data_IF_590987793508
#
_entry.id   IF_590987793508
#
_cell.length_a   1.000
_cell.length_b   1.000
_cell.length_c   1.000
_cell.angle_alpha   90.00
_cell.angle_beta   90.00
_cell.angle_gamma   90.00
#
_symmetry.space_group_name_H-M   'P 1'
#
loop_
_entity.id
_entity.type
_entity.pdbx_description
1 polymer ?
#
# COMPACT_ATOMS: atom_id res chain seq x y z
N UNK A 1 -0.24 20.11 23.02
CA UNK A 1 0.70 19.08 23.22
C UNK A 1 0.36 17.71 23.42
N UNK A 2 -0.16 16.98 22.89
CA UNK A 2 0.13 16.71 21.30
C UNK A 2 -0.67 15.58 21.16
N UNK A 3 -1.27 15.36 19.44
CA UNK A 3 -0.42 15.80 18.60
C UNK A 3 -1.70 15.92 17.67
N UNK A 4 -1.66 16.58 16.66
CA UNK A 4 -2.09 16.65 15.32
C UNK A 4 -1.37 16.42 13.75
N UNK A 5 -0.77 15.55 13.61
CA UNK A 5 -0.02 14.91 12.62
C UNK A 5 -1.57 14.87 11.48
N UNK A 6 -0.83 15.32 10.13
CA UNK A 6 -2.22 15.21 9.21
C UNK A 6 -2.53 13.97 8.61
N UNK A 7 -2.69 13.08 9.19
CA UNK A 7 -3.39 11.84 9.00
C UNK A 7 -3.69 11.78 7.88
N UNK A 8 -3.15 10.95 6.67
CA UNK A 8 -3.48 10.57 5.15
C UNK A 8 -4.41 10.60 5.02
N UNK A 9 -5.43 10.88 3.92
CA UNK A 9 -6.88 10.80 3.38
C UNK A 9 -7.01 9.22 3.03
N UNK A 10 -7.87 8.67 2.95
CA UNK A 10 -8.18 7.27 2.07
C UNK A 10 -7.95 7.50 0.80
N UNK A 11 -8.48 8.78 0.28
CA UNK A 11 -7.92 9.07 -1.22
C UNK A 11 -6.48 9.55 -1.85
N UNK A 12 -5.92 10.08 -0.96
CA UNK A 12 -4.34 9.72 -0.68
C UNK A 12 -3.28 9.05 -0.72
N UNK A 13 -4.42 7.89 0.20
CA UNK A 13 -3.73 6.41 0.09
C UNK A 13 -3.78 5.60 -1.10
N UNK A 14 -5.25 5.71 -1.32
CA UNK A 14 -5.20 5.14 -2.83
C UNK A 14 -4.61 5.41 -3.85
N UNK A 15 -4.20 7.06 -4.17
CA UNK A 15 -3.77 7.56 -4.90
C UNK A 15 -2.36 6.76 -5.02
N UNK A 16 -1.67 6.89 -3.50
CA UNK A 16 -0.05 6.63 -3.26
C UNK A 16 0.00 5.34 -3.73
N UNK A 17 -0.80 4.21 -3.02
CA UNK A 17 -0.61 3.02 -3.56
C UNK A 17 -0.75 2.54 -5.16
N UNK A 18 -2.35 3.34 -5.66
CA UNK A 18 -2.61 3.10 -7.27
C UNK A 18 -0.61 3.78 -7.58
N UNK A 19 -0.11 4.36 -7.33
CA UNK A 19 1.47 4.97 -7.99
C UNK A 19 2.32 3.92 -7.79
N UNK A 20 2.55 2.86 -6.31
CA UNK A 20 3.37 2.09 -6.68
C UNK A 20 2.70 0.81 -7.56
N UNK A 21 1.78 0.48 -7.21
CA UNK A 21 1.22 -0.65 -8.32
C UNK A 21 1.25 -0.60 -9.58
N UNK A 22 0.97 0.62 -10.23
CA UNK A 22 1.47 1.04 -11.56
C UNK A 22 2.98 1.15 -11.86
N UNK A 23 4.08 0.87 -10.81
CA UNK A 23 5.57 0.12 -10.65
C UNK A 23 5.37 -1.27 -11.59
N UNK A 24 4.58 -1.98 -11.48
CA UNK A 24 4.46 -3.33 -12.10
C UNK A 24 5.52 -3.55 -12.86
N UNK A 25 5.93 -4.76 -13.49
CA UNK A 25 6.87 -4.81 -15.00
C UNK A 25 6.11 -4.59 -16.19
N UNK A 26 6.60 -4.38 -17.39
CA UNK A 26 6.12 -3.46 -18.68
C UNK A 26 5.89 -5.21 -19.16
N UNK A 27 5.90 -6.52 -18.70
CA UNK A 27 5.39 -7.60 -19.39
C UNK A 27 4.57 -8.11 -18.59
N UNK A 28 3.78 -7.72 -17.84
CA UNK A 28 2.79 -7.80 -17.01
C UNK A 28 1.11 -6.99 -17.46
N UNK A 29 0.34 -7.65 -18.00
CA UNK A 29 -0.79 -6.57 -17.97
C UNK A 29 -2.08 -6.73 -17.00
N UNK A 30 -1.86 -5.89 -16.18
CA UNK A 30 -2.79 -6.13 -15.13
C UNK A 30 -3.70 -4.78 -14.34
N UNK A 31 -4.63 -5.11 -14.69
CA UNK A 31 -5.69 -3.57 -13.89
C UNK A 31 -5.15 -3.61 -13.05
N UNK A 32 -5.01 -2.50 -12.85
CA UNK A 32 -4.22 -1.47 -11.17
C UNK A 32 -5.32 -0.97 -10.68
N UNK A 33 -6.14 -0.34 -11.25
CA UNK A 33 -7.87 -0.20 -10.21
C UNK A 33 -8.81 -1.44 -9.39
N UNK A 34 -8.72 -2.65 -10.23
CA UNK A 34 -9.09 -3.35 -9.91
C UNK A 34 -8.32 -4.04 -9.07
N UNK A 35 -6.95 -4.01 -9.28
CA UNK A 35 -5.94 -4.76 -8.33
C UNK A 35 -5.89 -3.92 -6.81
N UNK A 36 -6.43 -2.44 -7.13
CA UNK A 36 -6.07 -1.51 -6.09
C UNK A 36 -7.51 -1.96 -5.17
N UNK A 37 -8.65 -1.87 -5.31
CA UNK A 37 -9.98 -2.09 -5.11
C UNK A 37 -10.03 -4.23 -4.37
N UNK A 38 -9.12 -4.62 -5.34
CA UNK A 38 -8.96 -5.75 -4.25
C UNK A 38 -7.95 -6.14 -3.18
N UNK A 39 -7.07 -5.65 -3.57
CA UNK A 39 -6.04 -5.28 -2.16
C UNK A 39 -6.10 -4.57 -0.94
N UNK A 40 -7.16 -3.37 -1.33
CA UNK A 40 -7.45 -2.45 -0.04
C UNK A 40 -8.81 -3.46 0.40
N UNK A 41 -9.61 -3.79 0.09
CA UNK A 41 -10.72 -4.50 0.22
C UNK A 41 -11.04 -5.95 1.10
N UNK A 42 -9.68 -6.60 1.01
CA UNK A 42 -9.47 -7.73 1.51
C UNK A 42 -8.91 -7.64 3.13
N UNK A 43 -9.73 -8.74 3.91
CA UNK A 43 -9.98 -8.63 5.22
C UNK A 43 -9.31 -9.76 5.68
N UNK A 44 -8.57 -10.65 4.52
CA UNK A 44 -7.15 -11.61 5.50
C UNK A 44 -6.07 -11.13 5.51
N UNK A 45 -5.32 -9.90 4.68
CA UNK A 45 -4.09 -9.47 4.53
C UNK A 45 -4.14 -8.31 5.98
N UNK A 46 -3.24 -8.29 7.01
CA UNK A 46 -2.97 -6.98 8.01
C UNK A 46 -2.24 -6.29 6.88
N UNK A 47 -1.74 -4.72 7.38
CA UNK A 47 -1.36 -3.75 7.35
C UNK A 47 0.18 -4.00 6.31
N UNK A 48 1.04 -4.80 7.42
CA UNK A 48 2.24 -5.62 6.99
C UNK A 48 2.20 -6.78 5.58
N UNK A 49 1.07 -7.21 5.69
CA UNK A 49 0.96 -8.26 4.37
C UNK A 49 0.55 -7.62 3.18
N UNK A 50 -0.44 -6.30 3.54
CA UNK A 50 -0.40 -5.32 1.82
C UNK A 50 0.75 -4.20 1.89
N UNK A 51 1.61 -4.21 3.12
CA UNK A 51 2.92 -3.85 2.42
C UNK A 51 3.44 -4.93 1.21
N UNK A 52 3.26 -6.15 1.59
CA UNK A 52 4.64 -6.93 1.21
C UNK A 52 4.41 -6.95 -0.09
N UNK A 53 2.37 -6.81 -0.70
CA UNK A 53 2.25 -7.45 -1.63
C UNK A 53 2.67 -5.69 -2.74
N UNK A 54 2.43 -4.93 -1.87
CA UNK A 54 2.77 -3.00 -2.85
C UNK A 54 4.46 -3.32 -3.04
N UNK A 55 4.79 -3.66 -2.03
CA UNK A 55 6.66 -4.00 -2.34
C UNK A 55 6.73 -4.68 -3.55
N UNK A 56 6.50 -6.05 -3.37
CA UNK A 56 6.79 -7.03 -4.45
C UNK A 56 6.43 -6.63 -5.58
N UNK A 57 5.50 -5.91 -6.16
CA UNK A 57 4.74 -5.50 -7.38
C UNK A 57 5.35 -5.34 -8.31
N UNK A 58 6.87 -4.70 -8.48
CA UNK A 58 7.67 -4.95 -9.84
C UNK A 58 8.22 -5.77 -9.93
N UNK A 59 8.58 -6.95 -9.10
CA UNK A 59 8.69 -8.33 -9.79
C UNK A 59 7.76 -9.40 -9.68
N UNK A 60 6.77 -9.33 -9.31
CA UNK A 60 5.42 -9.92 -9.87
C UNK A 60 5.31 -10.56 -10.88
N UNK A 61 5.41 -11.68 -11.50
CA UNK A 61 5.29 -11.92 -12.69
C UNK A 61 3.76 -12.19 -12.93
N UNK A 62 3.07 -12.30 -14.09
CA UNK A 62 1.43 -12.54 -14.02
C UNK A 62 1.16 -13.32 -13.91
N UNK A 63 1.51 -14.28 -13.41
CA UNK A 63 0.82 -15.86 -13.09
C UNK A 63 0.66 -15.09 -11.52
N UNK A 64 1.43 -14.51 -10.55
CA UNK A 64 1.54 -14.44 -9.17
C UNK A 64 0.49 -13.15 -8.97
N UNK A 65 0.24 -12.39 -10.24
CA UNK A 65 -1.17 -10.92 -10.26
C UNK A 65 -2.07 -11.75 -10.18
N UNK A 66 -2.42 -12.62 -11.23
CA UNK A 66 -3.57 -13.65 -11.42
C UNK A 66 -4.05 -14.73 -10.48
N UNK A 67 -2.65 -14.76 -9.89
CA UNK A 67 -3.02 -16.10 -8.43
C UNK A 67 -3.51 -15.07 -6.92
N UNK A 68 -3.19 -13.64 -7.25
CA UNK A 68 -3.42 -12.96 -5.67
C UNK A 68 -4.89 -12.56 -6.53
N UNK A 69 -5.00 -11.99 -7.50
CA UNK A 69 -6.57 -11.36 -7.88
C UNK A 69 -7.35 -12.30 -7.84
N UNK A 70 -7.27 -13.82 -7.96
CA UNK A 70 -8.23 -14.80 -7.36
C UNK A 70 -8.36 -15.09 -5.96
N UNK A 71 -7.41 -15.21 -5.43
CA UNK A 71 -7.68 -14.59 -3.90
C UNK A 71 -7.89 -14.36 -3.36
N UNK A 72 -7.87 -12.59 -4.16
CA UNK A 72 -8.88 -11.71 -3.13
C UNK A 72 -10.57 -11.55 -3.53
N UNK A 73 -10.62 -12.35 -4.93
CA UNK A 73 -12.09 -12.69 -5.41
C UNK A 73 -12.61 -13.78 -4.98
N UNK A 74 -12.44 -14.59 -4.78
CA UNK A 74 -12.63 -15.94 -3.91
C UNK A 74 -12.79 -15.38 -2.48
N UNK A 75 -11.58 -14.71 -1.56
CA UNK A 75 -12.26 -14.08 -0.41
C UNK A 75 -13.65 -13.36 -0.44
N UNK A 76 -13.77 -12.21 -1.26
CA UNK A 76 -15.06 -11.44 -1.57
C UNK A 76 -15.95 -12.38 -1.63
N UNK A 77 -16.02 -12.98 -2.46
CA UNK A 77 -17.24 -13.75 -2.11
C UNK A 77 -17.46 -14.37 -0.42
N UNK A 78 -16.35 -15.42 -0.42
CA UNK A 78 -16.40 -15.89 1.22
C UNK A 78 -16.98 -14.87 2.21
N UNK A 79 -16.22 -13.60 2.53
CA UNK A 79 -16.65 -12.84 3.28
C UNK A 79 -18.29 -12.04 2.93
N UNK A 80 -18.78 -12.30 2.00
CA UNK A 80 -19.92 -11.58 1.10
C UNK A 80 -20.87 -12.78 1.95
N UNK A 81 -20.60 -14.62 1.86
CA UNK A 81 -21.83 -15.20 2.50
C UNK A 81 -21.76 -15.08 3.98
N UNK A 82 -20.67 -15.12 4.74
CA UNK A 82 -20.39 -14.61 5.98
C UNK A 82 -21.11 -13.83 6.20
N UNK A 83 -21.09 -12.34 5.47
CA UNK A 83 -21.91 -11.70 6.13
C UNK A 83 -22.88 -11.77 6.40
N UNK A 84 -23.83 -12.90 5.78
CA UNK A 84 -25.57 -13.07 5.98
C UNK A 84 -25.50 -13.61 7.39
N UNK A 85 -24.91 -14.28 7.96
CA UNK A 85 -24.69 -15.20 8.97
C UNK A 85 -23.99 -14.67 10.13
N UNK A 86 -23.26 -13.13 9.99
CA UNK A 86 -22.10 -12.95 11.14
C UNK A 86 -22.40 -11.77 10.85
N UNK A 87 -23.05 -10.53 10.36
CA UNK A 87 -22.83 -9.23 9.55
C UNK A 87 -22.08 -7.91 10.42
N UNK A 88 -22.13 -8.80 11.85
CA UNK A 88 -21.81 -7.30 13.23
C UNK A 88 -20.31 -8.00 12.94
N UNK A 89 -19.76 -9.19 12.94
CA UNK A 89 -18.52 -9.45 12.36
C UNK A 89 -17.72 -9.11 11.70
N UNK A 90 -18.40 -9.19 10.48
CA UNK A 90 -17.61 -8.53 8.85
C UNK A 90 -17.81 -7.06 9.60
N UNK A 91 -18.36 -6.35 10.05
CA UNK A 91 -18.37 -4.71 10.40
C UNK A 91 -16.94 -4.46 11.08
N UNK A 92 -16.98 -5.19 11.89
CA UNK A 92 -15.58 -4.92 13.22
C UNK A 92 -14.57 -5.13 11.63
N UNK A 93 -14.28 -6.46 10.99
CA UNK A 93 -13.57 -6.68 10.00
C UNK A 93 -12.89 -5.56 9.24
N UNK A 94 -14.41 -4.71 8.72
CA UNK A 94 -14.46 -3.72 7.66
C UNK A 94 -13.82 -2.50 8.41
N UNK A 95 -14.28 -2.49 9.69
CA UNK A 95 -13.45 -1.02 10.88
C UNK A 95 -12.53 -0.88 10.28
N UNK A 96 -11.74 -2.36 10.89
CA UNK A 96 -10.25 -2.81 11.04
C UNK A 96 -10.04 -2.69 9.36
N UNK A 97 -10.16 -3.24 8.99
CA UNK A 97 -9.24 -3.22 7.32
C UNK A 97 -8.88 -1.23 6.91
N UNK A 98 -10.08 -0.58 7.22
CA UNK A 98 -10.21 0.72 7.25
C UNK A 98 -9.47 1.21 7.86
N UNK A 99 -9.02 1.01 8.97
CA UNK A 99 -7.91 1.65 9.88
C UNK A 99 -6.62 1.28 9.14
N UNK A 100 -6.45 -0.22 8.99
CA UNK A 100 -4.91 -0.70 8.74
C UNK A 100 -4.60 0.10 7.34
N UNK A 101 -5.64 0.24 6.07
CA UNK A 101 -5.44 0.59 4.85
C UNK A 101 -4.41 2.27 4.89
N UNK A 102 -5.22 3.45 6.13
CA UNK A 102 -4.70 4.47 6.13
C UNK A 102 -3.09 4.21 6.81
N UNK A 103 -3.32 3.24 8.05
CA UNK A 103 -1.90 3.21 8.70
C UNK A 103 -0.93 2.65 7.28
N UNK A 104 -1.07 2.10 6.42
CA UNK A 104 0.17 1.70 5.40
C UNK A 104 0.14 2.88 4.86
N UNK A 105 -1.01 4.21 4.13
CA UNK A 105 -0.67 4.80 3.70
C UNK A 105 0.32 6.17 4.88
N UNK A 106 0.13 6.17 5.87
CA UNK A 106 0.89 7.07 6.70
C UNK A 106 2.45 6.26 6.65
N UNK A 107 2.25 5.09 6.68
CA UNK A 107 4.04 3.85 6.88
C UNK A 107 4.71 4.21 5.37
N UNK A 108 4.44 4.40 4.11
CA UNK A 108 4.65 4.79 2.83
C UNK A 108 5.28 6.12 2.96
N UNK A 109 4.18 7.47 3.29
CA UNK A 109 4.87 8.94 3.20
C UNK A 109 5.33 8.87 4.58
N UNK A 110 5.91 8.02 5.45
CA UNK A 110 6.87 8.06 6.43
C UNK A 110 8.26 7.63 5.18
N UNK A 111 8.57 6.47 5.02
CA UNK A 111 9.33 6.09 4.08
C UNK A 111 9.70 7.35 3.04
N UNK A 112 8.95 7.50 2.09
CA UNK A 112 8.95 8.45 1.62
C UNK A 112 9.45 9.74 1.86
N UNK A 113 9.15 10.37 2.95
CA UNK A 113 9.73 11.59 3.69
C UNK A 113 11.20 11.42 4.08
N UNK A 114 11.68 10.01 4.66
CA UNK A 114 12.64 9.74 5.40
C UNK A 114 13.85 9.80 4.26
N UNK A 115 13.29 9.32 2.88
CA UNK A 115 14.65 9.34 1.67
C UNK A 115 14.90 10.50 1.40
N UNK A 116 13.68 11.06 0.97
CA UNK A 116 13.78 12.42 0.99
C UNK A 116 15.02 13.44 1.36
N UNK A 117 14.61 13.11 3.09
CA UNK A 117 15.68 14.27 3.66
C UNK A 117 17.47 13.31 3.91
N UNK A 118 17.64 11.98 3.47
CA UNK A 118 18.35 11.30 3.48
C UNK A 118 19.10 11.87 2.18
N UNK A 119 18.60 12.08 1.14
CA UNK A 119 18.64 11.96 -0.33
C UNK A 119 19.45 13.86 -0.28
N UNK A 120 18.74 14.88 0.10
CA UNK A 120 19.14 16.08 0.33
C UNK A 120 20.09 16.04 1.83
N UNK A 121 20.67 15.34 2.38
CA UNK A 121 21.14 15.06 3.15
C UNK A 121 22.62 14.67 2.68
N UNK A 122 22.82 13.82 1.61
CA UNK A 122 23.93 13.34 0.82
C UNK A 122 24.47 14.58 0.28
N UNK A 123 23.27 15.03 -0.59
CA UNK A 123 23.75 16.26 -1.60
C UNK A 123 24.55 17.76 -0.63
N UNK A 124 23.74 17.73 -0.17
CA UNK A 124 24.81 19.04 0.66
C UNK A 124 25.83 18.50 0.88
N UNK A 125 26.63 17.09 1.13
CA UNK A 125 27.75 16.79 1.94
C UNK A 125 28.90 16.75 0.19
N UNK A 126 28.17 16.26 -0.88
CA UNK A 126 28.83 16.09 -1.96
C UNK A 126 29.28 17.62 -2.31
N UNK A 127 28.14 18.78 -2.41
CA UNK A 127 28.66 20.22 -2.69
C UNK A 127 29.61 20.36 -1.75
N UNK A 128 29.44 20.68 -0.61
CA UNK A 128 30.44 20.54 0.41
C UNK A 128 31.55 20.47 0.40
N UNK A 129 31.88 19.41 -0.27
CA UNK A 129 33.38 18.68 -0.60
C UNK A 129 33.74 18.71 -1.82
N UNK A 130 32.21 19.10 -2.31
CA UNK A 130 33.39 19.59 -4.23
C UNK A 130 33.77 21.26 -3.92
N UNK A 131 33.02 22.06 -3.38
CA UNK A 131 33.48 23.61 -2.82
C UNK A 131 34.59 23.32 -2.10
N UNK A 132 35.13 22.40 -1.45
CA UNK A 132 36.60 22.38 -0.67
C UNK A 132 37.31 21.59 -1.17
N UNK A 133 37.27 21.51 -2.53
CA UNK A 133 38.38 20.50 -3.53
C UNK A 133 38.73 18.97 -3.09
N UNK A 134 38.08 18.58 -2.49
CA UNK A 134 38.69 17.31 -1.87
C UNK A 134 37.42 16.33 -2.98
#
# INVERSE_FOLDING_TARGET
MSDNNPQISEKEVDSLILGLISKHSDKVEVDVEEFLDLLKHSLSLNTMEKKRVVDAVPTLSQFQFDELKKVFVNERVKFRELAKDHPDDIKKLLKKQKIEWIQLGDLYKSELENKKREEESQDKIGDIKASLGL
#
